data_IF_954128340958
#
_entry.id   IF_954128340958
#
_cell.length_a   1.000
_cell.length_b   1.000
_cell.length_c   1.000
_cell.angle_alpha   90.00
_cell.angle_beta   90.00
_cell.angle_gamma   90.00
#
_symmetry.space_group_name_H-M   'P 1'
#
loop_
_entity.id
_entity.type
_entity.pdbx_description
1 polymer ?
#
# COMPACT_ATOMS: atom_id res chain seq x y z
N UNK A 1 12.32 11.59 -32.38
CA UNK A 1 11.94 10.68 -31.08
C UNK A 1 10.81 11.17 -30.85
N UNK A 2 9.49 10.03 -31.12
CA UNK A 2 8.51 10.39 -30.54
C UNK A 2 8.41 9.95 -29.02
N UNK A 3 7.71 10.80 -28.15
CA UNK A 3 7.21 11.03 -26.64
C UNK A 3 6.60 10.07 -26.57
N UNK A 4 6.58 8.99 -26.37
CA UNK A 4 5.25 8.33 -25.62
C UNK A 4 4.71 8.79 -24.51
N UNK A 5 3.63 9.79 -24.42
CA UNK A 5 2.32 9.67 -23.12
C UNK A 5 2.24 8.55 -23.00
N UNK A 6 2.58 8.46 -21.80
CA UNK A 6 1.73 7.07 -21.09
C UNK A 6 0.14 7.57 -20.94
N UNK A 7 -1.00 6.32 -21.03
CA UNK A 7 -2.38 6.78 -20.98
C UNK A 7 -2.65 7.26 -19.94
N UNK A 8 -3.77 8.16 -19.68
CA UNK A 8 -4.03 8.74 -18.26
C UNK A 8 -4.22 7.53 -17.28
N UNK A 9 -3.86 7.47 -16.51
CA UNK A 9 -4.59 6.46 -15.59
C UNK A 9 -5.92 6.55 -14.87
N UNK A 10 -7.06 5.90 -14.98
CA UNK A 10 -8.27 5.79 -14.43
C UNK A 10 -7.78 6.52 -12.85
N UNK A 11 -8.48 7.53 -12.61
CA UNK A 11 -8.49 8.84 -11.51
C UNK A 11 -10.14 8.01 -10.99
N UNK A 12 -10.27 7.75 -9.98
CA UNK A 12 -11.35 7.49 -9.06
C UNK A 12 -12.19 8.90 -9.33
N UNK A 13 -13.89 8.46 -9.46
CA UNK A 13 -14.46 9.94 -9.57
C UNK A 13 -16.04 9.79 -8.46
N UNK A 14 -16.80 10.48 -8.62
CA UNK A 14 -18.09 10.67 -7.41
C UNK A 14 -18.84 9.11 -7.44
N UNK A 15 -18.80 8.62 -8.96
CA UNK A 15 -19.35 7.68 -9.46
C UNK A 15 -18.88 6.14 -9.57
N UNK A 16 -17.79 6.28 -9.48
CA UNK A 16 -17.27 4.82 -8.41
C UNK A 16 -17.31 4.82 -7.16
N UNK A 17 -18.14 5.99 -6.17
CA UNK A 17 -18.57 5.72 -4.82
C UNK A 17 -19.79 5.25 -4.50
N UNK A 18 -20.34 4.11 -3.52
CA UNK A 18 -22.01 4.50 -2.96
C UNK A 18 -21.87 4.27 -1.72
N UNK A 19 -22.46 5.28 -1.44
CA UNK A 19 -22.47 5.83 0.29
C UNK A 19 -23.99 5.14 0.85
N UNK A 20 -24.09 4.07 1.44
CA UNK A 20 -25.21 2.53 2.21
C UNK A 20 -25.58 3.30 3.41
N UNK A 21 -25.35 4.68 3.98
CA UNK A 21 -25.50 5.29 5.27
C UNK A 21 -27.01 6.06 4.89
N UNK A 22 -28.35 6.18 5.05
CA UNK A 22 -29.19 6.36 5.44
C UNK A 22 -29.61 7.54 5.95
N UNK A 23 -30.23 8.49 5.51
CA UNK A 23 -30.60 10.12 6.42
C UNK A 23 -29.30 11.01 6.38
N UNK A 24 -28.61 11.18 5.58
CA UNK A 24 -27.23 12.08 4.79
C UNK A 24 -27.89 13.16 4.50
N UNK A 25 -27.52 14.22 4.65
CA UNK A 25 -27.89 15.59 3.96
C UNK A 25 -27.03 15.70 3.04
N UNK A 26 -27.34 16.21 1.70
CA UNK A 26 -26.38 16.71 0.32
C UNK A 26 -25.47 16.91 0.81
N UNK A 27 -25.16 18.13 1.65
CA UNK A 27 -23.77 18.41 1.92
C UNK A 27 -22.86 17.39 2.97
N UNK A 28 -23.78 16.94 3.66
CA UNK A 28 -22.84 15.81 3.94
C UNK A 28 -22.55 14.48 2.77
N UNK A 29 -23.07 14.13 2.20
CA UNK A 29 -22.60 13.00 1.26
C UNK A 29 -21.51 13.53 0.31
N UNK A 30 -21.65 14.91 -0.01
CA UNK A 30 -20.58 15.79 -0.98
C UNK A 30 -19.46 15.96 0.49
N UNK A 31 -19.58 15.99 1.28
CA UNK A 31 -18.26 16.10 2.42
C UNK A 31 -17.63 14.75 2.11
N UNK A 32 -18.17 13.82 2.26
CA UNK A 32 -17.75 11.98 2.55
C UNK A 32 -16.89 11.87 1.39
N UNK A 33 -18.02 12.05 -0.39
CA UNK A 33 -16.90 11.75 -1.04
C UNK A 33 -15.69 12.75 -1.40
N UNK A 34 -15.68 13.96 -1.10
CA UNK A 34 -14.55 14.62 -1.49
C UNK A 34 -13.24 14.28 -0.61
N UNK A 35 -13.80 13.31 0.64
CA UNK A 35 -13.15 13.01 1.66
C UNK A 35 -12.20 11.36 0.96
N UNK A 36 -13.07 11.53 0.32
CA UNK A 36 -12.80 9.34 0.67
C UNK A 36 -11.67 9.54 -1.06
N UNK A 37 -12.20 10.86 -1.64
CA UNK A 37 -11.43 11.25 -3.21
C UNK A 37 -9.93 11.49 -2.77
N UNK A 38 -10.01 12.55 -2.18
CA UNK A 38 -8.56 12.73 -1.65
C UNK A 38 -7.89 11.77 -1.05
N UNK A 39 -8.58 10.88 -0.12
CA UNK A 39 -7.59 9.62 0.49
C UNK A 39 -7.45 9.21 -0.89
N UNK A 40 -8.08 8.37 -1.65
CA UNK A 40 -7.95 7.68 -2.71
C UNK A 40 -6.52 8.49 -3.65
N UNK A 41 -6.53 9.33 -3.79
CA UNK A 41 -5.44 10.32 -4.96
C UNK A 41 -4.26 9.94 -3.91
N UNK A 42 -4.21 10.11 -2.36
CA UNK A 42 -3.16 9.98 -1.37
C UNK A 42 -2.61 8.62 -1.62
N UNK A 43 -3.36 7.94 -1.66
CA UNK A 43 -3.24 6.40 -1.42
C UNK A 43 -2.00 5.94 -3.01
N UNK A 44 -3.05 7.01 -4.20
CA UNK A 44 -2.40 6.40 -5.52
C UNK A 44 -1.40 7.06 -5.53
N UNK A 45 -0.45 8.05 -5.02
CA UNK A 45 0.72 8.98 -4.84
C UNK A 45 2.13 7.88 -3.76
N UNK A 46 1.64 7.68 -2.95
CA UNK A 46 2.35 6.50 -2.26
C UNK A 46 2.66 5.25 -2.60
N UNK A 47 1.44 4.88 -3.32
CA UNK A 47 1.89 3.25 -4.40
C UNK A 47 2.36 3.90 -5.17
N UNK A 48 3.12 5.19 -5.93
CA UNK A 48 4.18 5.16 -6.54
C UNK A 48 4.86 5.61 -6.61
N UNK A 49 5.43 5.80 -4.81
CA UNK A 49 6.28 5.37 -4.15
C UNK A 49 6.86 3.94 -4.14
N UNK A 50 8.18 3.57 -4.63
CA UNK A 50 8.79 2.74 -4.83
C UNK A 50 8.99 1.90 -3.19
N UNK A 51 8.55 1.08 -2.90
CA UNK A 51 8.59 0.65 -0.89
C UNK A 51 9.84 0.70 -1.00
N UNK A 52 10.92 0.81 0.37
CA UNK A 52 12.02 0.86 1.01
C UNK A 52 12.55 -0.63 0.65
N UNK A 53 13.83 -0.63 0.08
CA UNK A 53 14.29 -2.28 0.26
C UNK A 53 14.25 -2.30 1.54
N UNK A 54 14.24 -3.53 1.78
CA UNK A 54 13.74 -4.91 2.70
C UNK A 54 14.75 -3.94 3.98
N UNK A 55 14.60 -4.10 4.97
CA UNK A 55 15.40 -3.99 6.36
C UNK A 55 16.35 -5.02 6.36
N UNK A 56 17.28 -4.88 7.25
CA UNK A 56 18.36 -5.87 7.37
C UNK A 56 17.16 -7.34 8.65
N UNK A 57 16.37 -6.43 9.05
CA UNK A 57 15.82 -7.11 10.04
C UNK A 57 14.67 -7.79 9.43
N UNK A 58 14.15 -7.41 8.52
CA UNK A 58 12.93 -8.14 7.46
C UNK A 58 13.83 -9.18 6.78
N UNK A 59 14.76 -9.32 6.41
CA UNK A 59 15.86 -10.40 5.47
C UNK A 59 16.39 -11.16 6.78
N UNK A 60 16.55 -11.09 8.17
CA UNK A 60 16.75 -12.01 9.12
C UNK A 60 15.43 -12.69 9.57
N UNK A 61 14.44 -11.98 8.97
CA UNK A 61 13.10 -12.84 9.58
C UNK A 61 12.44 -14.18 8.68
N UNK A 62 13.30 -14.13 7.55
CA UNK A 62 13.08 -15.11 6.70
C UNK A 62 14.13 -16.47 7.46
N UNK A 63 14.82 -16.49 7.77
CA UNK A 63 16.03 -17.45 8.18
C UNK A 63 14.54 -18.10 9.34
N UNK A 64 14.05 -17.10 10.15
CA UNK A 64 13.24 -17.48 11.21
C UNK A 64 12.10 -18.00 10.92
N UNK A 65 11.65 -18.52 9.58
CA UNK A 65 10.04 -19.10 9.27
C UNK A 65 10.42 -20.50 9.39
N UNK A 66 11.66 -20.84 9.38
CA UNK A 66 12.21 -22.19 9.06
C UNK A 66 12.38 -22.91 10.84
N UNK A 67 12.27 -24.34 10.86
CA UNK A 67 12.38 -24.37 12.33
C UNK A 67 14.47 -24.28 12.45
N UNK A 68 14.50 -24.06 13.67
CA UNK A 68 15.92 -23.72 13.94
C UNK A 68 16.62 -25.12 13.89
N UNK A 69 17.33 -25.73 13.14
CA UNK A 69 17.90 -27.15 13.73
C UNK A 69 19.10 -26.89 14.69
N UNK A 70 18.81 -27.37 16.10
CA UNK A 70 20.05 -27.44 17.08
C UNK A 70 20.83 -27.91 16.40
N UNK A 71 22.22 -27.48 16.59
CA UNK A 71 23.58 -28.52 16.67
C UNK A 71 24.60 -27.81 16.49
N UNK A 72 25.73 -28.17 16.93
CA UNK A 72 27.39 -27.92 16.97
C UNK A 72 27.52 -26.68 15.56
N UNK A 73 27.65 -25.22 15.89
CA UNK A 73 27.89 -24.29 14.62
C UNK A 73 26.55 -23.76 14.33
N UNK A 74 25.58 -24.26 14.21
CA UNK A 74 24.43 -24.08 13.80
C UNK A 74 24.02 -22.59 14.13
N UNK A 75 24.06 -22.12 15.38
CA UNK A 75 23.60 -20.70 16.04
C UNK A 75 24.65 -19.71 15.56
N UNK A 76 26.03 -19.98 14.91
CA UNK A 76 26.42 -19.14 14.05
C UNK A 76 26.24 -18.62 12.88
N UNK A 77 25.22 -19.29 12.29
CA UNK A 77 24.41 -19.12 10.69
C UNK A 77 23.65 -17.90 11.08
N UNK A 78 22.92 -17.94 12.14
CA UNK A 78 21.70 -16.92 12.58
C UNK A 78 22.46 -15.58 12.94
N UNK A 79 24.19 -15.39 12.81
CA UNK A 79 24.53 -13.80 13.43
C UNK A 79 25.16 -13.34 12.25
N UNK A 80 24.57 -13.69 11.18
CA UNK A 80 24.99 -12.89 9.89
C UNK A 80 23.65 -12.05 9.35
#
# INVERSE_FOLDING_TARGET
>A
MAQITPPPRPQAGPGDIRIETDGLTPAEAAAVTAVTLAALDEQAEIARVAPPPPSGWELSRRMLRSPLHPGPGAWRASAW
#
